data_IF_348108318316
#
_entry.id   IF_348108318316
#
_cell.length_a   1.000
_cell.length_b   1.000
_cell.length_c   1.000
_cell.angle_alpha   90.00
_cell.angle_beta   90.00
_cell.angle_gamma   90.00
#
_symmetry.space_group_name_H-M   'P 1'
#
loop_
_entity.id
_entity.type
_entity.pdbx_description
1 polymer ?
#
# COMPACT_ATOMS: atom_id res chain seq x y z
N UNK A 1 18.49 -35.01 -34.43
CA UNK A 1 17.69 -33.48 -33.38
C UNK A 1 18.25 -33.42 -32.83
N UNK A 2 18.70 -32.08 -32.67
CA UNK A 2 19.81 -31.33 -31.61
C UNK A 2 19.24 -31.04 -30.52
N UNK A 3 19.62 -32.13 -29.37
CA UNK A 3 18.81 -31.65 -28.07
C UNK A 3 18.72 -30.23 -27.26
N UNK A 4 18.23 -29.76 -27.34
CA UNK A 4 17.82 -28.18 -27.10
C UNK A 4 17.92 -28.59 -25.85
N UNK A 5 19.32 -27.76 -24.90
CA UNK A 5 18.72 -27.55 -23.25
C UNK A 5 18.08 -26.49 -23.20
N UNK A 6 16.81 -26.94 -22.28
CA UNK A 6 16.07 -25.83 -21.46
C UNK A 6 16.84 -25.66 -20.72
N UNK A 7 17.10 -24.35 -20.09
CA UNK A 7 17.24 -23.67 -19.33
C UNK A 7 16.36 -22.45 -18.29
N UNK A 8 16.26 -23.13 -16.99
CA UNK A 8 15.23 -22.77 -16.44
C UNK A 8 16.10 -21.61 -14.99
N UNK A 9 15.69 -20.70 -14.16
CA UNK A 9 15.90 -20.62 -12.74
C UNK A 9 15.78 -20.92 -11.84
N UNK A 10 17.25 -20.93 -11.52
CA UNK A 10 17.08 -21.76 -9.94
C UNK A 10 16.56 -21.26 -9.15
N UNK A 11 15.86 -21.95 -8.42
CA UNK A 11 14.83 -21.06 -7.00
C UNK A 11 15.76 -20.96 -6.31
N UNK A 12 16.73 -21.72 -5.73
CA UNK A 12 17.81 -21.97 -4.79
C UNK A 12 18.98 -21.10 -5.13
N UNK A 13 19.35 -19.99 -6.11
CA UNK A 13 20.12 -19.38 -6.57
C UNK A 13 20.28 -17.12 -5.65
N UNK A 14 19.31 -17.92 -4.83
CA UNK A 14 19.22 -16.43 -4.43
C UNK A 14 17.78 -16.17 -3.68
N UNK A 15 17.65 -15.20 -1.94
CA UNK A 15 16.49 -14.65 -2.19
C UNK A 15 16.23 -13.20 -1.48
N UNK A 16 15.05 -13.11 -1.64
CA UNK A 16 14.79 -11.53 -1.40
C UNK A 16 13.50 -11.40 -0.27
N UNK A 17 14.16 -10.97 1.06
CA UNK A 17 13.12 -10.37 1.96
C UNK A 17 12.17 -9.07 2.08
N UNK A 18 11.07 -9.56 1.99
CA UNK A 18 9.91 -7.88 1.82
C UNK A 18 9.91 -7.67 3.14
N UNK A 19 9.82 -6.55 3.67
CA UNK A 19 9.40 -5.81 4.64
C UNK A 19 8.56 -4.84 4.38
N UNK A 20 7.29 -4.75 4.66
CA UNK A 20 6.20 -4.12 4.97
C UNK A 20 5.82 -3.51 6.61
N UNK A 21 6.40 -1.98 6.54
CA UNK A 21 6.24 -1.12 7.93
C UNK A 21 5.09 -0.23 8.12
N UNK A 22 3.75 -0.80 8.46
CA UNK A 22 2.49 -0.19 8.84
C UNK A 22 2.65 0.28 10.10
N UNK A 23 1.79 1.37 10.39
CA UNK A 23 2.20 2.18 11.90
C UNK A 23 1.82 1.32 13.01
N UNK A 24 1.21 0.39 13.20
CA UNK A 24 1.65 -0.91 14.15
C UNK A 24 1.77 -2.22 14.35
N UNK A 25 2.77 -2.33 13.09
CA UNK A 25 2.84 -3.16 12.65
C UNK A 25 4.14 -3.67 11.62
N UNK A 26 5.02 -4.75 11.62
CA UNK A 26 5.35 -4.97 10.78
C UNK A 26 5.68 -6.06 10.19
N UNK A 27 5.06 -6.56 8.71
CA UNK A 27 5.30 -7.66 8.53
C UNK A 27 6.28 -7.95 7.17
N UNK A 28 6.80 -9.52 7.50
CA UNK A 28 7.97 -9.84 6.89
C UNK A 28 7.69 -11.22 5.52
N UNK A 29 8.06 -10.93 4.85
CA UNK A 29 8.14 -12.43 3.89
C UNK A 29 9.15 -12.53 3.16
N UNK A 30 9.47 -14.00 2.42
CA UNK A 30 10.48 -14.38 1.88
C UNK A 30 10.05 -15.16 -0.07
N UNK A 31 10.63 -14.51 -0.50
CA UNK A 31 10.84 -15.18 -1.76
C UNK A 31 12.13 -15.78 -2.45
N UNK A 32 11.66 -16.96 -3.21
CA UNK A 32 12.85 -17.50 -3.79
C UNK A 32 13.49 -16.84 -5.21
N UNK A 33 14.35 -16.93 -6.21
CA UNK A 33 14.92 -16.51 -7.21
C UNK A 33 14.35 -16.21 -8.21
N UNK A 34 12.86 -17.65 -8.44
CA UNK A 34 12.24 -17.70 -9.10
C UNK A 34 10.77 -16.64 -8.89
N UNK A 35 11.25 -16.26 -7.63
CA UNK A 35 9.36 -15.47 -7.33
C UNK A 35 8.29 -15.68 -6.05
N UNK A 36 9.23 -17.16 -6.24
CA UNK A 36 7.69 -18.00 -5.13
C UNK A 36 8.21 -17.86 -3.75
N UNK A 37 6.65 -17.29 -2.86
CA UNK A 37 7.02 -17.35 -1.52
C UNK A 37 7.46 -18.07 -0.91
N UNK A 38 8.51 -18.62 -0.04
CA UNK A 38 9.14 -19.64 0.70
C UNK A 38 8.59 -19.42 1.69
N UNK A 39 8.38 -18.16 2.53
CA UNK A 39 7.87 -17.79 3.83
C UNK A 39 7.41 -16.41 3.65
N UNK A 40 5.39 -16.16 4.53
CA UNK A 40 5.28 -15.19 4.86
C UNK A 40 4.25 -15.77 6.22
N UNK A 41 4.24 -14.61 6.97
CA UNK A 41 3.45 -13.92 7.35
C UNK A 41 3.69 -14.03 9.16
N UNK A 42 5.15 -13.59 8.86
CA UNK A 42 5.96 -13.06 10.26
C UNK A 42 5.36 -11.92 10.30
N UNK A 43 4.72 -11.43 11.44
CA UNK A 43 4.05 -10.36 11.89
C UNK A 43 4.54 -10.11 13.15
N UNK A 44 4.79 -8.79 13.32
CA UNK A 44 5.78 -8.25 14.85
C UNK A 44 4.59 -7.19 14.77
N UNK A 45 4.44 -6.92 16.52
CA UNK A 45 3.79 -5.56 16.80
C UNK A 45 5.21 -4.60 16.93
N UNK A 46 5.10 -3.20 16.30
CA UNK A 46 5.59 -2.46 15.85
C UNK A 46 4.88 -1.08 15.89
N UNK A 47 5.46 0.19 16.73
CA UNK A 47 4.52 1.17 16.62
C UNK A 47 5.85 2.45 15.79
N UNK A 48 5.19 2.82 14.57
CA UNK A 48 6.45 3.69 13.74
C UNK A 48 6.44 4.34 13.82
N UNK A 49 7.59 5.33 14.77
CA UNK A 49 7.91 6.69 15.16
C UNK A 49 9.05 7.00 14.32
N UNK A 50 9.13 8.31 14.46
CA UNK A 50 10.16 8.96 13.52
C UNK A 50 11.62 9.06 15.12
N UNK A 51 11.47 7.97 15.25
CA UNK A 51 12.93 8.12 16.41
C UNK A 51 13.86 7.03 16.06
N UNK A 52 14.92 7.04 16.85
CA UNK A 52 15.86 6.11 16.85
C UNK A 52 15.81 4.86 17.16
N UNK A 53 14.87 5.25 18.12
CA UNK A 53 14.80 3.67 18.91
C UNK A 53 13.45 2.71 18.29
N UNK A 54 13.03 3.46 17.58
CA UNK A 54 11.77 2.61 16.67
C UNK A 54 12.50 2.16 15.14
N UNK A 55 13.60 3.19 14.71
CA UNK A 55 14.38 2.95 13.74
C UNK A 55 15.75 1.74 14.30
N UNK A 56 16.38 1.39 15.31
CA UNK A 56 16.69 0.12 15.60
C UNK A 56 16.14 -1.06 15.78
N UNK A 57 14.86 -1.02 16.52
CA UNK A 57 13.72 -1.74 16.44
C UNK A 57 13.31 -2.49 15.19
N UNK A 58 13.29 -1.92 14.17
CA UNK A 58 12.67 -2.08 12.92
C UNK A 58 13.92 -3.07 12.47
N UNK A 59 15.12 -2.27 12.61
CA UNK A 59 16.43 -3.55 11.86
C UNK A 59 16.78 -4.73 12.91
N UNK A 60 16.59 -4.79 13.92
CA UNK A 60 16.37 -5.91 14.77
C UNK A 60 15.48 -6.91 14.17
N UNK A 61 14.46 -6.16 13.92
CA UNK A 61 13.15 -7.17 13.67
C UNK A 61 13.46 -7.92 12.32
N UNK A 62 14.22 -7.13 11.39
CA UNK A 62 14.47 -7.79 10.36
C UNK A 62 15.79 -8.30 10.38
N UNK A 63 16.20 -8.52 11.34
CA UNK A 63 17.97 -9.31 11.31
C UNK A 63 16.94 -10.67 12.66
N UNK A 64 16.58 -10.73 13.13
CA UNK A 64 15.69 -11.91 13.91
C UNK A 64 14.72 -12.27 12.75
N UNK A 65 14.21 -12.35 11.75
CA UNK A 65 13.49 -12.58 10.99
C UNK A 65 14.23 -13.13 10.04
N UNK A 66 15.27 -12.42 9.55
CA UNK A 66 16.13 -13.45 8.57
C UNK A 66 16.87 -14.64 9.54
N UNK A 67 17.65 -14.37 10.69
CA UNK A 67 18.13 -15.32 11.20
C UNK A 67 17.10 -16.85 11.26
N UNK A 68 15.80 -16.88 11.60
CA UNK A 68 14.98 -17.66 12.00
C UNK A 68 14.74 -18.25 10.27
N UNK A 69 14.75 -17.74 9.16
CA UNK A 69 14.65 -18.53 7.96
C UNK A 69 15.25 -19.72 8.27
N UNK A 70 14.81 -20.96 7.58
CA UNK A 70 15.54 -22.33 7.40
C UNK A 70 16.22 -21.99 5.99
N UNK A 71 16.71 -21.25 5.67
CA UNK A 71 17.29 -21.30 4.50
C UNK A 71 18.79 -20.68 4.51
N UNK A 72 19.89 -20.84 3.56
CA UNK A 72 21.23 -20.41 3.50
C UNK A 72 20.98 -18.87 3.40
N UNK A 73 21.27 -18.04 4.87
CA UNK A 73 20.71 -16.94 4.83
C UNK A 73 22.49 -15.78 3.90
N UNK A 74 23.17 -16.74 3.84
CA UNK A 74 24.09 -15.73 2.96
C UNK A 74 23.70 -15.59 1.31
N UNK A 75 22.51 -16.46 1.07
CA UNK A 75 21.94 -16.10 -0.31
C UNK A 75 20.85 -14.58 -0.52
N UNK A 76 20.46 -14.26 0.88
CA UNK A 76 19.66 -13.16 0.81
C UNK A 76 20.05 -12.19 0.19
N UNK A 77 19.54 -12.20 -1.10
CA UNK A 77 20.26 -11.09 -2.23
C UNK A 77 19.75 -9.55 -1.69
N UNK A 78 19.07 -9.24 -1.31
CA UNK A 78 18.23 -8.38 -0.97
C UNK A 78 17.39 -8.07 -0.27
N UNK A 79 17.23 -7.08 0.46
CA UNK A 79 16.10 -6.77 1.10
C UNK A 79 15.12 -5.70 0.59
N UNK A 80 13.56 -5.54 0.52
CA UNK A 80 13.16 -4.92 -0.28
C UNK A 80 12.18 -3.95 1.13
N UNK A 81 12.13 -2.86 1.80
CA UNK A 81 11.47 -2.17 2.51
C UNK A 81 10.45 -1.51 2.43
N UNK A 82 9.23 -1.23 2.60
CA UNK A 82 7.60 -0.78 2.38
C UNK A 82 7.74 0.69 3.69
N UNK A 83 7.65 1.63 3.22
CA UNK A 83 7.62 2.78 4.24
C UNK A 83 6.08 3.72 3.98
N UNK A 84 5.32 4.06 4.38
CA UNK A 84 4.12 4.99 4.22
C UNK A 84 5.32 6.53 4.25
N UNK A 85 3.98 7.39 3.40
CA UNK A 85 4.78 9.05 3.33
C UNK A 85 5.59 8.76 2.21
N UNK A 86 6.42 9.92 1.90
CA UNK A 86 7.53 10.37 0.89
C UNK A 86 8.58 9.65 1.30
N UNK A 87 8.82 8.62 0.10
CA UNK A 87 10.47 8.27 -0.11
C UNK A 87 10.60 7.80 -1.04
N UNK A 88 11.88 8.28 -1.77
CA UNK A 88 12.69 8.55 -3.44
C UNK A 88 13.31 6.96 -3.01
N UNK A 89 13.31 6.30 -4.15
CA UNK A 89 13.37 4.91 -3.96
C UNK A 89 15.01 4.67 -5.11
N UNK A 90 15.10 6.34 -5.41
CA UNK A 90 16.40 6.12 -6.53
C UNK A 90 17.63 6.67 -5.48
N UNK A 91 17.24 7.14 -4.82
CA UNK A 91 18.22 7.89 -3.90
C UNK A 91 18.64 7.20 -2.26
N UNK A 92 17.17 6.45 -2.06
CA UNK A 92 17.33 5.72 -0.84
C UNK A 92 16.91 6.76 0.54
N UNK A 93 16.16 8.07 0.00
CA UNK A 93 15.41 8.82 1.20
C UNK A 93 14.49 8.30 1.72
N UNK A 94 14.02 8.92 2.92
CA UNK A 94 12.91 8.83 3.75
C UNK A 94 12.60 10.33 3.64
N UNK A 95 11.45 11.01 3.62
CA UNK A 95 11.45 12.22 3.99
C UNK A 95 10.09 12.28 5.06
N UNK A 96 9.87 11.45 5.41
CA UNK A 96 8.16 11.39 6.50
C UNK A 96 8.89 10.45 7.59
N UNK A 97 9.73 9.23 7.65
CA UNK A 97 10.18 8.73 8.65
C UNK A 97 11.73 8.65 9.06
N UNK A 98 12.33 8.31 10.14
CA UNK A 98 14.04 8.33 10.43
C UNK A 98 15.01 8.77 9.77
N UNK A 99 14.46 10.06 9.75
CA UNK A 99 15.28 11.39 8.34
C UNK A 99 15.88 12.05 9.63
N UNK A 100 16.78 11.34 10.44
CA UNK A 100 17.33 12.41 11.58
C UNK A 100 18.80 13.17 11.04
N UNK A 101 19.51 12.32 9.69
CA UNK A 101 20.56 13.07 9.37
C UNK A 101 20.62 12.82 7.62
N UNK A 102 21.67 13.32 7.00
CA UNK A 102 21.41 13.54 5.61
C UNK A 102 21.86 12.42 5.08
N UNK A 103 21.73 11.39 5.21
CA UNK A 103 21.97 10.06 4.86
C UNK A 103 21.21 9.32 4.42
N UNK A 104 21.42 8.51 3.28
CA UNK A 104 20.12 7.49 2.93
C UNK A 104 19.43 6.61 3.55
N UNK A 105 18.77 6.54 3.92
CA UNK A 105 17.66 5.43 4.82
C UNK A 105 18.40 3.86 4.22
N UNK A 106 18.20 3.72 2.99
CA UNK A 106 18.96 2.75 2.75
C UNK A 106 20.40 1.98 3.41
N UNK A 107 21.60 2.97 3.21
CA UNK A 107 22.30 3.03 3.81
C UNK A 107 22.60 2.92 5.61
N UNK A 108 21.76 3.56 5.69
CA UNK A 108 21.45 2.83 7.60
C UNK A 108 21.39 1.62 7.85
N UNK A 109 20.01 1.16 7.12
CA UNK A 109 19.61 0.14 6.97
C UNK A 109 20.67 -0.72 6.70
N UNK A 110 21.37 -0.76 5.31
CA UNK A 110 22.80 -1.90 5.10
C UNK A 110 23.57 -2.24 6.10
N UNK A 111 23.70 -1.03 6.95
CA UNK A 111 24.50 -1.03 7.69
C UNK A 111 24.85 -1.69 9.04
N UNK A 112 23.64 -1.61 9.30
CA UNK A 112 22.84 -2.55 10.68
C UNK A 112 22.39 -3.95 10.45
N UNK A 113 22.30 -4.42 8.99
CA UNK A 113 21.84 -5.54 8.38
C UNK A 113 22.68 -6.07 7.81
N UNK A 114 23.97 -5.92 6.99
CA UNK A 114 24.67 -6.31 6.37
C UNK A 114 24.54 -6.85 4.99
N UNK A 115 23.04 -6.25 4.57
CA UNK A 115 22.67 -6.56 3.37
C UNK A 115 21.77 -5.47 2.76
N UNK A 116 22.25 -6.00 1.33
CA UNK A 116 21.54 -4.52 0.27
C UNK A 116 20.13 -3.93 1.02
N UNK A 117 19.82 -3.57 0.72
CA UNK A 117 18.63 -2.39 0.68
C UNK A 117 17.89 -1.76 0.18
N UNK A 118 16.16 -1.73 -0.36
CA UNK A 118 15.75 -1.22 -1.22
C UNK A 118 14.61 -0.20 -0.57
N UNK A 119 14.35 0.63 -0.57
CA UNK A 119 13.22 1.56 -0.40
C UNK A 119 12.20 1.58 -1.41
N UNK A 120 10.70 1.56 -0.66
CA UNK A 120 9.81 1.72 -1.49
C UNK A 120 8.19 2.32 -0.97
N UNK A 121 7.94 2.84 -1.52
CA UNK A 121 6.34 3.82 -0.56
C UNK A 121 5.48 2.79 -0.89
N UNK A 122 4.54 2.25 0.22
CA UNK A 122 3.89 1.41 0.71
C UNK A 122 2.64 1.56 -0.87
N UNK A 123 2.10 2.66 -1.28
CA UNK A 123 1.12 2.43 -2.23
C UNK A 123 1.75 1.85 -3.57
N UNK A 124 2.74 2.45 -3.54
CA UNK A 124 3.74 1.79 -5.07
C UNK A 124 4.21 0.30 -5.01
N UNK A 125 4.53 -0.38 -3.73
CA UNK A 125 4.86 -1.38 -3.43
C UNK A 125 3.60 -2.59 -3.77
N UNK A 126 2.24 -2.33 -2.96
CA UNK A 126 0.81 -2.83 -3.19
C UNK A 126 0.94 -2.89 -4.63
N UNK A 127 0.50 -1.76 -5.63
CA UNK A 127 0.73 -1.39 -6.55
C UNK A 127 1.48 -2.45 -7.65
N UNK A 128 2.75 -2.83 -7.11
CA UNK A 128 3.75 -3.85 -8.25
C UNK A 128 2.93 -5.19 -7.79
N UNK A 129 2.70 -5.74 -6.39
CA UNK A 129 2.20 -6.60 -6.22
C UNK A 129 1.14 -7.27 -6.80
N UNK A 130 0.26 -6.36 -6.74
CA UNK A 130 -0.97 -6.67 -7.50
C UNK A 130 -0.76 -6.90 -8.97
N UNK A 131 0.36 -6.11 -9.70
CA UNK A 131 0.70 -6.45 -11.25
C UNK A 131 1.13 -7.21 -11.68
N UNK A 132 2.40 -8.05 -10.82
CA UNK A 132 2.89 -9.37 -10.56
C UNK A 132 2.60 -10.63 -10.29
N UNK A 133 1.17 -10.54 -8.74
CA UNK A 133 1.30 -11.65 -8.96
C UNK A 133 -0.53 -11.57 -8.09
N UNK A 134 -0.90 -10.45 -8.50
CA UNK A 134 -2.21 -10.29 -8.31
C UNK A 134 -3.93 -10.45 -9.35
N UNK A 135 -4.13 -9.41 -9.23
CA UNK A 135 -5.42 -9.36 -10.29
C UNK A 135 -5.29 -9.19 -11.76
N UNK A 136 -3.91 -7.91 -11.99
CA UNK A 136 -3.16 -7.76 -13.49
C UNK A 136 -3.07 -9.33 -14.31
N UNK A 137 -3.39 -9.10 -15.43
CA UNK A 137 -3.18 -10.45 -16.45
C UNK A 137 -2.13 -9.68 -17.52
N UNK A 138 -3.07 -8.67 -18.54
CA UNK A 138 -2.20 -8.45 -19.09
C UNK A 138 -2.30 -6.60 -19.21
N UNK A 139 -2.97 -5.86 -18.63
CA UNK A 139 -2.92 -4.77 -18.70
C UNK A 139 -1.35 -4.02 -18.66
N UNK A 140 -1.25 -3.27 -19.23
CA UNK A 140 -0.58 -2.50 -18.65
C UNK A 140 -0.08 -1.25 -18.65
N UNK A 141 -1.56 -0.09 -18.40
CA UNK A 141 -1.53 1.13 -17.60
C UNK A 141 -2.56 0.71 -16.58
N UNK A 142 -1.88 0.95 -15.49
CA UNK A 142 -2.53 0.61 -14.27
C UNK A 142 -3.16 2.16 -13.25
N UNK A 143 -4.00 2.32 -12.87
CA UNK A 143 -4.18 3.22 -11.48
C UNK A 143 -4.46 2.57 -10.20
N UNK A 144 -3.79 2.25 -9.36
CA UNK A 144 -4.07 1.43 -7.70
C UNK A 144 -4.19 2.55 -6.95
N UNK A 145 -5.49 2.24 -6.57
CA UNK A 145 -5.24 3.79 -5.31
C UNK A 145 -5.44 2.08 -3.58
N UNK A 146 -4.62 3.13 -3.12
CA UNK A 146 -4.17 2.61 -1.34
C UNK A 146 -4.94 3.23 -0.55
N UNK A 147 -6.22 3.02 -0.12
CA UNK A 147 -6.87 3.21 1.13
C UNK A 147 -6.51 2.44 2.41
N UNK A 148 -5.91 3.43 3.00
CA UNK A 148 -5.18 3.09 4.28
C UNK A 148 -5.48 4.08 5.52
N UNK A 149 -4.88 4.04 6.39
CA UNK A 149 -5.25 5.11 7.04
C UNK A 149 -4.55 6.31 6.33
N UNK A 150 -3.82 6.91 5.52
CA UNK A 150 -3.79 7.74 4.45
C UNK A 150 -4.37 7.61 3.24
N UNK A 151 -4.67 7.99 2.19
CA UNK A 151 -4.63 7.90 0.88
C UNK A 151 -3.57 7.97 -0.17
N UNK A 152 -3.36 6.92 -0.86
CA UNK A 152 -2.16 6.82 -1.94
C UNK A 152 -2.61 6.11 -2.89
N UNK A 153 -1.45 6.91 -4.07
CA UNK A 153 -1.66 6.11 -5.40
C UNK A 153 -0.59 5.11 -5.90
N UNK A 154 -0.72 4.43 -6.57
CA UNK A 154 0.41 3.59 -7.30
C UNK A 154 -0.31 3.77 -9.16
N UNK A 155 0.74 3.90 -9.61
CA UNK A 155 0.71 4.34 -11.30
C UNK A 155 1.60 3.37 -12.17
N UNK A 156 1.41 2.36 -13.24
CA UNK A 156 1.90 1.61 -14.25
C UNK A 156 1.15 2.52 -15.67
N UNK A 157 2.67 2.71 -16.18
CA UNK A 157 2.46 3.34 -17.88
C UNK A 157 3.32 2.42 -18.64
N UNK A 158 2.67 1.71 -19.39
CA UNK A 158 3.15 0.22 -20.78
C UNK A 158 4.14 -0.21 -19.86
N UNK A 159 3.52 -0.67 -18.35
CA UNK A 159 3.89 -1.84 -18.16
C UNK A 159 4.97 -1.88 -16.58
N UNK A 160 5.55 -0.52 -16.90
CA UNK A 160 6.38 0.14 -15.66
C UNK A 160 5.77 1.16 -14.37
N UNK A 161 5.94 1.31 -13.33
CA UNK A 161 5.98 1.94 -12.33
C UNK A 161 6.78 3.03 -12.98
N UNK A 162 5.29 4.37 -12.85
CA UNK A 162 5.84 5.70 -13.15
C UNK A 162 6.15 6.35 -11.44
N UNK A 163 7.39 6.81 -11.67
CA UNK A 163 8.04 7.03 -10.82
C UNK A 163 7.90 8.69 -9.98
N UNK A 164 7.46 9.76 -11.29
CA UNK A 164 7.59 11.27 -11.46
C UNK A 164 9.42 11.22 -11.27
N UNK A 165 9.58 12.64 -11.72
CA UNK A 165 10.82 13.00 -11.18
C UNK A 165 11.76 12.68 -10.22
N UNK A 166 11.06 12.81 -8.79
CA UNK A 166 11.64 12.79 -7.49
C UNK A 166 11.21 11.26 -6.94
N UNK A 167 10.27 10.33 -7.09
CA UNK A 167 9.71 9.78 -6.43
C UNK A 167 8.29 9.35 -6.01
N UNK A 168 7.78 11.00 -6.26
CA UNK A 168 6.99 11.29 -5.65
C UNK A 168 5.56 11.70 -6.21
N UNK A 169 5.31 10.65 -7.17
CA UNK A 169 4.18 10.35 -8.06
C UNK A 169 3.01 9.29 -7.20
N UNK A 170 1.56 9.67 -6.95
CA UNK A 170 0.81 9.21 -6.72
C UNK A 170 0.30 9.81 -5.53
N UNK A 171 0.69 11.01 -4.88
CA UNK A 171 0.00 11.65 -3.95
C UNK A 171 -1.18 12.37 -3.80
N UNK A 172 -1.91 11.41 -4.54
CA UNK A 172 -3.87 11.60 -4.82
C UNK A 172 -4.08 12.14 -3.66
N UNK A 173 -3.89 11.54 -2.81
CA UNK A 173 -4.59 12.16 -0.82
C UNK A 173 -4.32 13.40 -0.41
N UNK A 174 -3.15 14.12 -1.28
CA UNK A 174 -2.93 15.35 -1.04
C UNK A 174 -3.42 16.51 -2.08
N UNK A 175 -4.06 16.02 -2.79
CA UNK A 175 -4.48 17.03 -3.73
C UNK A 175 -5.48 18.00 -3.11
N UNK A 176 -6.45 18.65 -3.59
CA UNK A 176 -7.07 19.69 -2.71
C UNK A 176 -8.36 19.49 -3.92
N UNK A 177 -8.93 18.89 -3.21
CA UNK A 177 -10.15 17.94 -3.81
C UNK A 177 -11.60 18.67 -3.93
N UNK A 178 -11.59 19.17 -2.46
CA UNK A 178 -12.73 19.79 -1.55
C UNK A 178 -12.75 20.71 -0.57
N UNK A 179 -13.65 21.54 -1.18
CA UNK A 179 -13.78 23.12 -0.79
C UNK A 179 -14.48 23.12 1.03
N UNK A 180 -13.53 22.36 1.78
CA UNK A 180 -13.50 22.18 2.96
C UNK A 180 -13.02 22.78 3.87
N UNK A 181 -12.86 23.11 4.99
CA UNK A 181 -11.84 23.66 5.77
C UNK A 181 -11.13 23.09 6.89
N UNK A 182 -11.27 21.40 6.68
CA UNK A 182 -10.51 20.52 7.66
C UNK A 182 -8.37 20.35 7.35
N UNK A 183 -8.05 20.41 8.21
CA UNK A 183 -6.70 20.36 8.17
C UNK A 183 -6.05 19.18 7.95
N UNK A 184 -5.16 18.82 7.21
CA UNK A 184 -5.19 17.37 6.27
C UNK A 184 -3.58 17.30 7.01
N UNK A 185 -2.88 16.34 7.59
CA UNK A 185 -1.87 15.92 8.15
C UNK A 185 -0.57 16.95 7.67
N UNK A 186 -0.80 17.15 5.98
CA UNK A 186 0.00 17.55 5.13
C UNK A 186 0.38 19.11 5.40
N UNK A 187 -0.43 19.58 6.74
CA UNK A 187 -0.61 21.43 6.80
C UNK A 187 -1.57 21.91 5.90
N UNK A 188 -1.86 21.22 4.57
CA UNK A 188 -3.44 22.08 4.32
C UNK A 188 -4.26 21.60 4.04
N UNK A 189 -5.60 22.82 3.48
CA UNK A 189 -7.29 22.21 3.66
C UNK A 189 -7.09 21.56 2.50
N UNK A 190 -8.23 20.81 2.40
CA UNK A 190 -9.19 20.44 1.34
C UNK A 190 -8.59 19.14 0.45
N UNK A 191 -7.51 18.50 1.57
CA UNK A 191 -6.90 17.31 1.00
C UNK A 191 -7.75 16.00 0.61
N UNK A 192 -7.68 15.95 -0.50
CA UNK A 192 -9.04 14.03 -0.70
C UNK A 192 -8.82 13.11 0.30
N UNK A 193 -7.92 13.02 1.16
CA UNK A 193 -7.31 12.38 2.20
C UNK A 193 -8.17 12.84 3.28
N UNK A 194 -8.54 13.98 4.01
CA UNK A 194 -9.68 14.54 4.68
C UNK A 194 -10.73 13.59 4.79
N UNK A 195 -11.04 13.00 3.80
CA UNK A 195 -12.88 12.44 3.29
C UNK A 195 -12.97 11.18 2.43
N UNK A 196 -11.75 10.73 2.41
CA UNK A 196 -11.96 9.29 1.92
C UNK A 196 -9.97 8.39 2.54
N UNK A 197 -10.07 8.58 3.74
CA UNK A 197 -8.91 7.68 3.67
C UNK A 197 -9.60 6.87 5.80
N UNK A 198 -8.46 6.21 6.12
CA UNK A 198 -8.44 6.06 7.67
C UNK A 198 -8.61 6.99 8.92
N UNK A 199 -7.92 8.26 8.69
CA UNK A 199 -8.10 8.79 9.06
C UNK A 199 -9.53 9.85 9.23
N UNK A 200 -9.84 10.22 8.22
CA UNK A 200 -11.23 10.69 7.49
C UNK A 200 -12.72 9.58 8.06
N UNK A 201 -12.42 8.12 8.41
CA UNK A 201 -13.32 7.24 8.93
C UNK A 201 -13.36 7.51 10.52
N UNK A 202 -11.88 7.66 10.94
CA UNK A 202 -11.64 7.75 12.63
C UNK A 202 -12.94 8.93 13.21
N UNK A 203 -12.43 10.53 12.49
CA UNK A 203 -12.87 11.70 12.46
C UNK A 203 -14.68 11.75 12.31
N UNK A 204 -14.87 10.69 11.38
CA UNK A 204 -16.44 11.09 11.33
C UNK A 204 -17.11 10.14 12.58
N UNK A 205 -16.72 9.23 12.98
CA UNK A 205 -16.77 7.59 13.66
C UNK A 205 -17.52 8.64 15.34
N UNK A 206 -16.28 9.91 15.17
CA UNK A 206 -16.42 10.72 16.21
C UNK A 206 -17.27 11.77 16.61
N UNK A 207 -17.27 12.34 15.44
CA UNK A 207 -19.03 12.80 15.08
C UNK A 207 -19.79 12.85 15.20
N UNK A 208 -19.99 11.19 14.93
CA UNK A 208 -20.88 10.48 15.12
C UNK A 208 -21.73 10.09 16.01
N UNK A 209 -20.47 9.62 16.99
CA UNK A 209 -20.65 9.77 18.57
C UNK A 209 -21.42 10.29 19.37
N UNK A 210 -20.90 11.69 18.85
CA UNK A 210 -21.15 13.09 19.27
C UNK A 210 -22.72 13.02 19.30
N UNK A 211 -23.07 12.72 18.46
CA UNK A 211 -24.23 12.98 17.89
C UNK A 211 -25.21 11.97 18.07
N UNK A 212 -24.74 10.90 18.85
CA UNK A 212 -25.81 9.55 19.60
C UNK A 212 -26.12 8.84 18.71
N UNK A 213 -25.18 8.59 17.34
CA UNK A 213 -25.42 7.50 16.95
C UNK A 213 -25.19 5.76 17.69
N UNK A 214 -25.82 5.04 17.54
CA UNK A 214 -25.58 3.78 17.68
C UNK A 214 -24.84 2.95 16.73
N UNK A 215 -23.74 2.10 17.11
CA UNK A 215 -22.92 1.37 16.27
C UNK A 215 -22.06 0.26 17.11
N UNK A 216 -22.02 -0.85 16.84
CA UNK A 216 -21.47 -2.51 17.13
C UNK A 216 -19.98 -1.37 17.34
N UNK A 217 -19.14 -0.27 16.22
CA UNK A 217 -18.29 0.20 16.57
C UNK A 217 -18.01 0.48 17.96
N UNK A 218 -18.78 0.70 18.50
CA UNK A 218 -18.31 1.48 19.94
C UNK A 218 -17.52 0.71 21.44
N UNK A 219 -18.75 -0.99 20.92
CA UNK A 219 -17.99 -1.76 21.71
C UNK A 219 -16.37 -2.16 21.12
N UNK A 220 -16.30 -2.59 20.27
CA UNK A 220 -15.15 -2.92 19.55
C UNK A 220 -13.85 -1.71 19.99
N UNK A 221 -14.09 -0.64 19.61
CA UNK A 221 -13.23 0.54 20.31
C UNK A 221 -13.11 0.88 21.54
N UNK A 222 -13.93 0.43 22.64
CA UNK A 222 -13.88 -0.01 24.38
C UNK A 222 -12.40 -1.00 24.32
N UNK A 223 -13.10 -2.35 23.99
CA UNK A 223 -12.43 -3.41 24.15
C UNK A 223 -10.83 -3.63 23.76
N UNK A 224 -10.72 -2.65 22.62
CA UNK A 224 -9.16 -2.29 22.03
C UNK A 224 -8.38 -0.98 22.72
N UNK A 225 -9.38 -0.41 23.65
CA UNK A 225 -8.65 0.79 23.64
C UNK A 225 -8.68 2.35 22.69
N UNK A 226 -8.39 1.77 21.06
CA UNK A 226 -8.06 2.40 20.10
C UNK A 226 -9.02 2.14 19.15
N UNK A 227 -9.13 3.20 18.18
CA UNK A 227 -9.71 2.97 17.02
C UNK A 227 -9.13 2.35 15.71
N UNK A 228 -9.42 0.75 15.78
CA UNK A 228 -8.87 -0.44 14.16
C UNK A 228 -9.31 0.07 12.63
N UNK A 229 -8.71 -0.11 11.73
CA UNK A 229 -9.73 -0.13 10.72
C UNK A 229 -10.04 -1.56 10.37
N UNK A 230 -9.52 -2.10 10.83
CA UNK A 230 -9.71 -3.78 10.88
C UNK A 230 -11.53 -4.03 11.31
N UNK A 231 -11.58 -2.83 12.85
CA UNK A 231 -12.96 -3.15 13.18
C UNK A 231 -14.08 -2.07 12.49
N UNK A 232 -13.60 -1.47 11.52
CA UNK A 232 -14.48 -0.78 10.84
C UNK A 232 -14.67 -1.44 9.41
N UNK A 233 -13.58 -2.41 9.38
CA UNK A 233 -13.72 -3.20 7.88
C UNK A 233 -15.09 -4.71 8.46
N UNK A 234 -14.97 -4.95 9.46
CA UNK A 234 -15.69 -6.19 10.19
C UNK A 234 -17.26 -5.61 10.54
N UNK A 235 -17.19 -4.27 10.92
CA UNK A 235 -18.43 -3.77 11.27
C UNK A 235 -19.51 -3.63 10.11
N UNK A 236 -18.87 -3.39 8.81
CA UNK A 236 -19.17 -3.64 7.57
C UNK A 236 -19.89 -4.32 7.25
N UNK A 237 -19.37 -5.62 7.22
CA UNK A 237 -18.67 -6.93 6.80
C UNK A 237 -20.18 -7.38 7.83
N UNK A 238 -20.12 -6.96 8.71
CA UNK A 238 -21.42 -7.27 9.43
C UNK A 238 -22.55 -6.45 9.66
N UNK A 239 -22.82 -5.61 8.34
CA UNK A 239 -24.02 -5.22 8.27
C UNK A 239 -24.63 -3.93 9.22
N UNK A 240 -23.47 -3.62 9.95
CA UNK A 240 -23.62 -2.14 10.58
C UNK A 240 -23.59 -0.85 9.81
N UNK A 241 -25.16 -0.09 10.46
CA UNK A 241 -25.75 0.80 9.59
C UNK A 241 -24.89 1.90 9.35
N UNK A 242 -24.20 2.54 10.33
CA UNK A 242 -23.47 3.85 10.26
C UNK A 242 -22.14 3.27 9.64
N UNK A 243 -21.37 2.87 10.09
CA UNK A 243 -19.84 2.16 8.95
C UNK A 243 -20.45 1.69 8.05
N UNK A 244 -21.50 1.24 7.27
CA UNK A 244 -22.54 1.56 5.60
C UNK A 244 -22.00 2.51 5.09
N UNK A 245 -22.68 3.63 5.78
CA UNK A 245 -23.09 4.74 5.42
C UNK A 245 -21.84 5.39 5.28
N UNK A 246 -20.73 5.06 6.21
CA UNK A 246 -19.36 5.86 6.35
C UNK A 246 -18.88 5.39 4.38
N UNK A 247 -18.67 4.41 4.71
CA UNK A 247 -17.68 3.55 3.94
C UNK A 247 -18.47 3.87 2.03
N UNK A 248 -19.96 4.11 2.37
CA UNK A 248 -20.36 4.94 0.86
C UNK A 248 -19.96 5.87 0.60
N UNK A 249 -20.39 6.82 1.46
CA UNK A 249 -19.73 8.32 1.24
C UNK A 249 -18.48 8.68 0.62
N UNK A 250 -17.45 7.56 1.65
CA UNK A 250 -16.10 7.58 1.22
C UNK A 250 -15.88 7.08 -0.46
N UNK A 251 -16.73 6.05 -0.78
CA UNK A 251 -16.66 5.52 -2.13
C UNK A 251 -17.24 6.35 -3.02
N UNK A 252 -18.21 7.61 -2.57
CA UNK A 252 -18.78 8.51 -3.45
C UNK A 252 -17.40 9.62 -3.86
N UNK A 253 -17.21 10.06 -2.78
CA UNK A 253 -15.94 10.82 -2.67
C UNK A 253 -15.14 10.44 -3.58
N UNK A 254 -14.58 9.17 -3.16
CA UNK A 254 -13.19 9.09 -3.96
C UNK A 254 -13.63 8.62 -5.33
N UNK A 255 -14.87 8.62 -5.59
CA UNK A 255 -15.35 7.95 -6.91
C UNK A 255 -15.03 8.94 -8.19
N UNK A 256 -15.47 10.22 -7.69
CA UNK A 256 -15.74 11.43 -8.22
C UNK A 256 -14.01 11.75 -8.31
N UNK A 257 -13.08 11.60 -7.44
CA UNK A 257 -12.10 12.08 -7.96
C UNK A 257 -11.26 11.00 -8.64
N UNK A 258 -11.37 9.44 -8.66
CA UNK A 258 -10.99 8.16 -9.89
C UNK A 258 -11.82 8.58 -11.18
N UNK A 259 -12.60 9.18 -11.40
CA UNK A 259 -13.35 9.74 -12.80
C UNK A 259 -12.36 10.91 -13.30
N UNK A 260 -12.03 11.60 -12.41
CA UNK A 260 -10.72 12.41 -13.15
C UNK A 260 -10.03 12.26 -13.27
N UNK A 261 -8.91 11.57 -12.99
CA UNK A 261 -7.79 10.57 -12.75
C UNK A 261 -7.96 9.48 -14.52
N UNK A 262 -8.92 8.71 -14.49
CA UNK A 262 -9.60 7.88 -15.69
C UNK A 262 -9.48 8.78 -16.67
N UNK A 263 -10.06 10.11 -16.65
CA UNK A 263 -10.36 11.27 -17.59
C UNK A 263 -8.82 11.26 -18.35
N UNK A 264 -7.98 11.56 -17.37
CA UNK A 264 -6.63 12.13 -17.41
C UNK A 264 -5.62 11.06 -17.96
N UNK A 265 -5.68 9.68 -17.57
CA UNK A 265 -4.79 8.90 -17.71
C UNK A 265 -4.82 7.91 -17.90
N UNK A 266 -6.26 7.57 -18.65
CA UNK A 266 -7.25 6.51 -19.27
C UNK A 266 -6.59 4.94 -19.10
N UNK A 267 -6.47 4.58 -17.83
CA UNK A 267 -6.06 3.68 -17.45
C UNK A 267 -6.79 2.08 -18.02
N UNK A 268 -6.55 1.23 -18.03
CA UNK A 268 -7.52 -0.21 -18.58
C UNK A 268 -7.47 -0.69 -17.44
N UNK A 269 -7.18 -0.41 -16.07
CA UNK A 269 -7.85 -1.02 -14.98
C UNK A 269 -7.28 -0.05 -13.74
N UNK A 270 -8.38 0.47 -12.78
CA UNK A 270 -8.41 0.97 -11.50
C UNK A 270 -8.91 -0.04 -10.56
N UNK A 271 -7.41 -0.39 -9.57
CA UNK A 271 -7.31 -1.21 -8.47
C UNK A 271 -7.95 -0.46 -7.38
N UNK A 272 -8.93 -0.98 -6.23
CA UNK A 272 -9.33 -0.16 -4.83
C UNK A 272 -8.18 -1.59 -4.16
N UNK A 273 -7.65 -0.95 -3.57
CA UNK A 273 -6.38 -1.37 -2.73
C UNK A 273 -6.37 -0.83 -1.27
N UNK A 274 -5.45 -1.51 -0.04
CA UNK A 274 -5.55 -1.04 1.26
C UNK A 274 -6.16 -1.82 1.92
N UNK A 275 -6.68 -1.46 3.53
CA UNK A 275 -7.67 -2.29 4.13
C UNK A 275 -8.86 -2.40 4.08
N UNK A 276 -9.61 -1.17 3.44
CA UNK A 276 -10.82 -0.88 2.90
C UNK A 276 -11.16 -1.29 2.03
N UNK A 277 -10.76 -1.73 1.26
CA UNK A 277 -10.82 -2.83 -0.14
C UNK A 277 -11.54 -4.00 0.55
N UNK A 278 -10.94 -4.57 1.58
CA UNK A 278 -12.15 -5.71 1.91
C UNK A 278 -13.44 -5.70 2.45
N UNK A 279 -13.87 -4.23 2.49
CA UNK A 279 -15.05 -3.88 2.29
C UNK A 279 -16.19 -4.45 1.28
N UNK A 280 -15.40 -5.24 -0.05
CA UNK A 280 -15.85 -5.34 -1.44
C UNK A 280 -16.67 -4.35 -1.70
N UNK A 281 -18.13 -4.46 -2.32
CA UNK A 281 -19.05 -4.19 -2.67
C UNK A 281 -19.86 -3.22 -2.36
N UNK A 282 -19.64 -2.85 -0.92
CA UNK A 282 -19.87 -1.64 0.11
C UNK A 282 -19.02 -0.48 -0.75
N UNK A 283 -18.29 -0.83 -0.58
CA UNK A 283 -16.82 0.27 -1.38
C UNK A 283 -16.95 0.81 -2.79
N UNK A 284 -17.12 -0.49 -3.36
CA UNK A 284 -16.83 -0.53 -4.82
C UNK A 284 -18.14 0.08 -6.00
N UNK A 285 -19.45 -0.58 -5.38
CA UNK A 285 -20.11 0.24 -5.97
C UNK A 285 -20.88 1.56 -6.08
N UNK A 286 -20.41 2.53 -4.58
CA UNK A 286 -20.73 3.78 -4.57
C UNK A 286 -19.03 4.48 -5.60
N UNK A 287 -17.99 3.90 -5.31
CA UNK A 287 -16.91 3.91 -6.55
C UNK A 287 -17.43 4.03 -8.05
N UNK A 288 -17.92 2.91 -8.30
CA UNK A 288 -18.38 3.21 -9.56
C UNK A 288 -19.37 3.49 -10.18
N UNK A 289 -20.56 4.09 -9.55
CA UNK A 289 -21.78 4.73 -9.60
C UNK A 289 -21.24 6.38 -9.64
N UNK A 290 -19.81 6.92 -8.63
CA UNK A 290 -19.69 7.87 -9.46
C UNK A 290 -18.54 8.44 -10.34
N UNK A 291 -17.76 6.87 -10.72
CA UNK A 291 -17.39 7.14 -11.73
C UNK A 291 -17.93 7.29 -12.74
N UNK A 292 -18.95 6.62 -13.23
CA UNK A 292 -19.78 6.79 -14.13
C UNK A 292 -20.94 7.90 -14.25
N UNK A 293 -20.65 8.77 -13.42
CA UNK A 293 -21.07 9.64 -13.09
C UNK A 293 -20.42 11.13 -13.70
N UNK A 294 -19.12 10.81 -13.29
CA UNK A 294 -18.15 11.99 -13.50
C UNK A 294 -17.27 11.77 -14.47
N UNK A 295 -16.76 10.88 -15.10
CA UNK A 295 -16.17 10.34 -16.09
C UNK A 295 -17.02 10.53 -17.79
N UNK A 296 -15.65 10.73 -18.46
CA UNK A 296 -16.29 10.58 -20.09
C UNK A 296 -16.56 8.89 -20.19
N UNK A 297 -18.15 9.20 -20.97
CA UNK A 297 -18.63 7.76 -21.24
C UNK A 297 -17.74 6.97 -22.04
N UNK A 298 -16.84 7.03 -23.07
CA UNK A 298 -15.96 6.64 -23.93
C UNK A 298 -14.92 6.38 -23.05
N UNK A 299 -14.19 6.85 -22.61
CA UNK A 299 -13.27 6.63 -21.81
C UNK A 299 -13.35 5.76 -20.41
N UNK A 300 -14.64 5.55 -19.81
CA UNK A 300 -14.82 4.97 -18.76
C UNK A 300 -14.89 3.47 -19.43
N UNK A 301 -15.31 3.21 -21.01
CA UNK A 301 -15.95 2.01 -21.55
C UNK A 301 -14.59 1.24 -21.26
N UNK A 302 -13.36 1.67 -21.68
CA UNK A 302 -12.08 0.72 -21.63
C UNK A 302 -11.48 0.65 -19.87
N UNK A 303 -11.88 1.05 -19.05
CA UNK A 303 -11.55 0.64 -18.07
C UNK A 303 -11.84 0.00 -17.01
N UNK A 304 -11.36 -0.98 -16.43
CA UNK A 304 -12.03 -1.94 -15.44
C UNK A 304 -12.20 -1.24 -14.37
N UNK A 305 -13.01 -1.54 -13.09
CA UNK A 305 -12.86 -1.17 -11.61
C UNK A 305 -12.67 -2.40 -11.35
N UNK A 306 -11.43 -2.72 -10.23
CA UNK A 306 -11.66 -4.11 -9.48
C UNK A 306 -11.46 -3.70 -8.22
N UNK A 307 -11.36 -4.97 -7.33
CA UNK A 307 -10.72 -4.34 -5.78
C UNK A 307 -9.55 -5.46 -5.84
N UNK A 308 -8.69 -5.25 -4.94
CA UNK A 308 -7.32 -5.64 -4.59
C UNK A 308 -7.62 -7.29 -4.36
N UNK A 309 -6.78 -8.07 -5.24
CA UNK A 309 -6.36 -9.34 -4.74
C UNK A 309 -5.95 -9.88 -3.43
N UNK A 310 -4.86 -9.25 -3.71
CA UNK A 310 -3.74 -9.84 -2.54
C UNK A 310 -4.06 -8.95 -1.27
N UNK A 311 -4.91 -7.91 -1.22
CA UNK A 311 -5.87 -7.11 0.25
C UNK A 311 -4.36 -6.57 0.90
N UNK A 312 -3.95 -6.97 1.67
CA UNK A 312 -3.26 -6.15 2.77
C UNK A 312 -1.60 -7.42 2.43
N UNK A 313 -1.65 -8.44 1.95
CA UNK A 313 -0.56 -8.68 1.62
C UNK A 313 0.24 -8.44 0.32
N UNK A 314 -0.35 -7.66 -0.65
CA UNK A 314 0.00 -6.61 -1.51
C UNK A 314 1.15 -5.79 -1.33
N UNK A 315 1.21 -5.39 -0.08
CA UNK A 315 2.74 -4.65 0.11
C UNK A 315 3.66 -5.41 0.43
N UNK A 316 3.86 -6.60 1.31
CA UNK A 316 4.80 -7.18 1.46
C UNK A 316 5.14 -8.38 0.21
N UNK A 317 4.17 -8.70 -0.53
CA UNK A 317 4.72 -9.35 -1.91
C UNK A 317 5.16 -8.26 -3.32
N UNK A 318 4.67 -7.30 -2.73
CA UNK A 318 5.14 -6.23 -3.93
C UNK A 318 6.58 -5.43 -3.20
N UNK A 319 7.39 -5.63 -2.24
CA UNK A 319 8.11 -5.36 -1.84
C UNK A 319 9.39 -6.36 -1.83
N UNK A 320 9.28 -7.55 -2.11
CA UNK A 320 10.03 -8.61 -2.16
C UNK A 320 10.44 -8.77 -3.97
N UNK A 321 9.15 -8.68 -4.57
CA UNK A 321 9.07 -8.82 -6.34
C UNK A 321 9.68 -7.45 -6.85
N UNK A 322 9.81 -5.89 -6.35
CA UNK A 322 10.58 -4.91 -6.62
C UNK A 322 12.18 -5.07 -6.17
N UNK A 323 12.22 -5.46 -4.91
CA UNK A 323 13.15 -6.20 -5.04
C UNK A 323 14.50 -7.25 -6.15
N UNK A 324 13.34 -8.10 -6.13
CA UNK A 324 14.08 -8.90 -7.22
C UNK A 324 13.70 -7.89 -8.55
N UNK A 325 13.00 -7.56 -8.94
CA UNK A 325 12.84 -7.05 -10.39
C UNK A 325 13.60 -5.70 -10.60
N UNK A 326 14.50 -5.09 -9.50
CA UNK A 326 15.50 -4.11 -9.30
C UNK A 326 16.92 -4.83 -9.64
N UNK A 327 16.56 -5.82 -9.03
CA UNK A 327 18.21 -6.53 -9.30
C UNK A 327 18.47 -6.70 -10.15
N UNK A 328 17.06 -7.85 -11.24
CA UNK A 328 17.13 -8.55 -12.04
C UNK A 328 17.52 -7.14 -13.89
N UNK A 329 17.29 -6.23 -13.09
CA UNK A 329 17.36 -4.99 -14.23
C UNK A 329 16.00 -4.96 -15.16
N UNK A 330 14.71 -5.47 -14.19
CA UNK A 330 13.70 -5.59 -15.20
C UNK A 330 12.86 -4.37 -15.46
N UNK A 331 13.04 -3.39 -13.93
CA UNK A 331 12.29 -2.18 -13.64
C UNK A 331 13.46 -1.17 -13.05
#
# INVERSE_FOLDING_TARGET
LPISNIYGLNPNAGYFVGVDVEVKKVLLATIDFCGNVIDEGYVVRYNLEDTEEAFDRLCEIVQDYIHQLEIDTSKVLQVGINLGGRVNPKTGFSYSFFHFDDKPLTEKIEKRIGISVNLENDSRAMMYGEFLAGVVKNEKNILFININWGLGAGIIIDGKPYYGKSGFSGEVGHVCALDNEIICNCGKKGCLETEASGYAIERMLHERKAQGCTSILWDMMEEHGEFLLSDFVEAVLREDVLAIEIVEHIGFVLGRWVAGLINLLNPEMVILGGPLSATQDYLRLPVQSAIRKYSLNLVNQDTQLVVSKLGIRGGLIGACMLSRSRLLGMI
#
